data_IF_457798722018
#
_entry.id   IF_457798722018
#
_cell.length_a   1.000
_cell.length_b   1.000
_cell.length_c   1.000
_cell.angle_alpha   90.00
_cell.angle_beta   90.00
_cell.angle_gamma   90.00
#
_symmetry.space_group_name_H-M   'P 1'
#
loop_
_entity.id
_entity.type
_entity.pdbx_description
1 polymer ?
#
# COMPACT_ATOMS: atom_id res chain seq x y z
N UNK A 1 -7.77 14.62 13.69
CA UNK A 1 -7.60 16.02 14.70
C UNK A 1 -8.16 15.99 16.25
N UNK A 2 -9.32 15.39 16.51
CA UNK A 2 -9.89 14.92 17.77
C UNK A 2 -9.67 14.19 18.46
N UNK A 3 -9.19 12.78 17.64
CA UNK A 3 -8.30 11.87 18.47
C UNK A 3 -7.12 12.01 19.02
N UNK A 4 -6.37 12.74 18.59
CA UNK A 4 -4.55 13.40 18.98
C UNK A 4 -5.07 14.88 19.74
N UNK A 5 -6.06 15.26 19.87
CA UNK A 5 -6.41 16.19 21.23
C UNK A 5 -5.22 17.72 20.20
N UNK A 6 -6.11 17.71 19.24
CA UNK A 6 -5.22 18.75 18.37
C UNK A 6 -3.35 18.53 17.96
N UNK A 7 -3.23 17.74 18.23
CA UNK A 7 -1.61 17.61 17.98
C UNK A 7 -1.41 16.68 16.27
N UNK A 8 -2.31 16.59 15.97
CA UNK A 8 -2.50 16.61 14.34
C UNK A 8 -2.72 17.27 13.58
N UNK A 9 -2.06 17.86 12.37
CA UNK A 9 -3.29 19.05 11.49
C UNK A 9 -3.23 18.13 10.30
N UNK A 10 -4.72 18.12 10.08
CA UNK A 10 -4.96 17.78 8.50
C UNK A 10 -5.06 19.04 7.57
N UNK A 11 -4.67 18.28 6.39
CA UNK A 11 -4.48 19.57 5.28
C UNK A 11 -5.49 18.85 4.20
N UNK A 12 -6.01 19.76 3.09
CA UNK A 12 -6.66 19.30 2.05
C UNK A 12 -5.34 18.97 1.02
N UNK A 13 -5.64 17.46 0.48
CA UNK A 13 -4.55 16.81 -0.91
C UNK A 13 -4.52 17.72 -1.96
N UNK A 14 -4.40 19.33 -2.00
CA UNK A 14 -3.94 20.25 -3.27
C UNK A 14 -2.20 20.07 -3.46
N UNK A 15 -2.38 20.38 -4.28
CA UNK A 15 -0.62 20.44 -4.85
C UNK A 15 -0.08 21.34 -4.14
N UNK A 16 -0.57 22.84 -3.81
CA UNK A 16 0.15 23.82 -2.84
C UNK A 16 0.32 23.65 -1.39
N UNK A 17 -0.30 22.87 -1.04
CA UNK A 17 -1.01 22.20 0.75
C UNK A 17 0.22 21.31 0.56
N UNK A 18 0.33 20.00 -0.43
CA UNK A 18 0.92 19.28 -0.55
C UNK A 18 2.65 19.56 -0.17
N UNK A 19 3.20 20.75 -1.27
CA UNK A 19 4.49 21.03 -1.41
C UNK A 19 4.93 22.18 -0.38
N UNK A 20 3.66 22.82 0.48
CA UNK A 20 4.36 23.65 1.77
C UNK A 20 4.61 22.52 3.30
N UNK A 21 4.31 21.62 2.60
CA UNK A 21 3.92 20.54 4.06
C UNK A 21 5.51 19.47 3.66
N UNK A 22 5.74 19.29 2.45
CA UNK A 22 6.64 18.67 2.05
C UNK A 22 7.83 19.49 2.43
N UNK A 23 7.87 21.25 2.04
CA UNK A 23 8.68 21.54 2.51
C UNK A 23 9.76 21.88 3.78
N UNK A 24 8.83 22.00 4.68
CA UNK A 24 8.22 22.15 6.19
C UNK A 24 8.91 21.10 6.79
N UNK A 25 8.82 20.03 6.21
CA UNK A 25 9.18 18.57 6.86
C UNK A 25 10.51 18.43 7.37
N UNK A 26 11.17 17.86 8.33
CA UNK A 26 12.39 16.67 8.39
C UNK A 26 11.80 15.40 8.29
N UNK A 27 10.57 14.98 8.01
CA UNK A 27 10.32 13.59 7.85
C UNK A 27 8.91 13.43 7.09
N UNK A 28 8.69 12.52 6.13
CA UNK A 28 7.96 12.74 4.89
C UNK A 28 7.93 11.19 4.51
N UNK A 29 6.75 10.64 4.79
CA UNK A 29 6.11 9.22 5.29
C UNK A 29 5.26 9.39 3.96
N UNK A 30 5.41 8.24 3.22
CA UNK A 30 4.70 8.45 1.57
C UNK A 30 3.64 6.77 2.05
N UNK A 31 2.55 7.21 2.10
CA UNK A 31 1.92 5.83 2.68
C UNK A 31 0.18 5.51 1.55
N UNK A 32 0.78 6.19 0.20
CA UNK A 32 -0.60 6.32 -0.37
C UNK A 32 -0.69 4.91 -0.86
N UNK A 33 -2.23 4.19 -1.48
CA UNK A 33 -2.47 3.17 -1.21
C UNK A 33 -3.70 2.76 -2.42
N UNK A 34 -3.43 2.78 -3.92
CA UNK A 34 -4.39 2.70 -4.44
C UNK A 34 -4.54 1.21 -4.98
N UNK A 35 -6.16 0.54 -4.66
CA UNK A 35 -5.95 -0.78 -4.89
C UNK A 35 -5.83 -1.17 -6.05
N UNK A 36 -5.32 -2.09 -6.34
CA UNK A 36 -4.48 -2.61 -7.87
C UNK A 36 -4.18 -1.65 -8.83
N UNK A 37 -3.81 -0.88 -8.35
CA UNK A 37 -2.40 0.09 -9.55
C UNK A 37 -1.58 0.72 -9.02
N UNK A 38 -0.66 1.25 -9.52
CA UNK A 38 0.69 2.27 -9.05
C UNK A 38 -0.06 3.18 -8.46
N UNK A 39 1.01 3.39 -7.34
CA UNK A 39 0.53 4.09 -6.30
C UNK A 39 0.88 5.89 -7.21
N UNK A 40 -0.01 6.71 -7.23
CA UNK A 40 0.76 8.20 -7.46
C UNK A 40 1.60 8.48 -7.32
N UNK A 41 2.70 9.11 -8.05
CA UNK A 41 3.67 9.76 -7.23
C UNK A 41 3.70 11.29 -7.16
N UNK A 42 3.48 11.63 -6.13
CA UNK A 42 3.02 12.53 -5.33
C UNK A 42 4.42 13.89 -4.89
N UNK A 43 5.02 13.36 -4.41
CA UNK A 43 6.62 14.25 -4.40
C UNK A 43 7.51 13.82 -5.72
N UNK A 44 7.60 15.03 -6.40
CA UNK A 44 8.43 15.00 -7.73
C UNK A 44 9.91 15.45 -7.32
N UNK A 45 10.86 15.49 -7.92
CA UNK A 45 12.75 15.69 -7.53
C UNK A 45 12.93 16.54 -7.70
N UNK A 46 11.93 17.55 -8.71
CA UNK A 46 11.93 19.09 -8.21
C UNK A 46 12.03 19.54 -6.77
N UNK A 47 10.66 19.25 -6.02
CA UNK A 47 10.33 19.34 -4.92
C UNK A 47 11.24 18.82 -3.86
N UNK A 48 12.15 18.46 -4.13
CA UNK A 48 13.84 17.94 -3.03
C UNK A 48 14.86 18.87 -2.64
N UNK A 49 14.65 20.19 -4.06
CA UNK A 49 15.63 20.44 -3.64
C UNK A 49 15.20 21.89 -2.85
N UNK A 50 13.74 21.65 -2.37
CA UNK A 50 13.28 22.66 -1.53
C UNK A 50 13.19 22.28 -0.08
N UNK A 51 13.31 20.94 0.20
CA UNK A 51 13.85 20.35 0.90
C UNK A 51 15.08 20.81 1.69
N UNK A 52 14.71 20.36 3.16
CA UNK A 52 15.86 20.50 3.70
C UNK A 52 17.18 19.68 4.00
N UNK A 53 18.39 19.90 3.46
CA UNK A 53 19.53 19.12 3.52
C UNK A 53 19.58 17.53 4.44
N UNK A 54 19.60 16.33 4.07
CA UNK A 54 19.41 15.88 5.53
C UNK A 54 18.18 15.29 5.60
N UNK A 55 17.01 15.55 5.05
CA UNK A 55 15.53 15.33 5.46
C UNK A 55 15.01 14.00 5.20
N UNK A 56 14.35 13.56 5.36
CA UNK A 56 13.76 12.25 5.11
C UNK A 56 12.54 11.63 4.66
N UNK A 57 12.63 10.99 3.39
CA UNK A 57 11.35 10.40 2.95
C UNK A 57 11.31 8.55 3.03
N UNK A 58 10.01 8.19 3.50
CA UNK A 58 9.95 7.19 3.78
C UNK A 58 9.01 6.58 3.14
N UNK A 59 9.66 5.72 2.04
CA UNK A 59 8.19 5.52 0.99
C UNK A 59 7.81 4.19 1.43
N UNK A 60 6.66 3.99 2.10
CA UNK A 60 5.73 2.78 2.51
C UNK A 60 4.92 1.76 1.40
N UNK A 61 4.68 2.77 0.66
CA UNK A 61 4.04 2.56 -0.72
C UNK A 61 5.48 1.76 -1.72
N UNK A 62 6.40 1.62 -1.86
CA UNK A 62 7.72 0.80 -2.36
C UNK A 62 7.17 -0.35 -3.10
N UNK A 63 6.67 -1.34 -3.01
CA UNK A 63 6.12 -2.22 -3.29
C UNK A 63 5.23 -1.95 -4.75
N UNK A 64 4.40 -1.07 -4.55
CA UNK A 64 3.13 -0.30 -5.64
C UNK A 64 3.61 0.91 -6.17
N UNK A 65 5.73 0.93 -6.28
CA UNK A 65 6.08 1.70 -7.55
C UNK A 65 6.58 2.53 -6.42
N UNK A 66 5.93 3.00 -5.61
CA UNK A 66 6.24 4.29 -4.64
C UNK A 66 5.61 5.80 -5.34
N UNK A 67 5.46 5.92 -3.64
CA UNK A 67 4.59 7.44 -3.96
C UNK A 67 5.94 8.96 -4.33
N UNK A 68 6.99 8.61 -4.66
CA UNK A 68 7.84 9.51 -4.87
C UNK A 68 8.64 9.27 -6.13
N UNK A 69 8.97 10.38 -6.73
CA UNK A 69 9.32 10.49 -8.41
C UNK A 69 10.89 9.43 -8.36
N UNK A 70 11.66 10.02 -7.27
CA UNK A 70 12.68 8.94 -6.59
C UNK A 70 12.44 7.87 -6.03
N UNK A 71 11.77 7.46 -5.66
CA UNK A 71 11.69 5.88 -5.35
C UNK A 71 12.66 4.94 -6.04
N UNK A 72 13.30 4.46 -5.29
CA UNK A 72 13.80 3.20 -5.51
C UNK A 72 13.98 1.86 -4.38
N UNK A 73 13.65 0.82 -4.82
CA UNK A 73 13.55 -0.37 -3.84
C UNK A 73 14.97 -0.36 -3.06
N UNK A 74 14.53 -0.60 -1.98
CA UNK A 74 16.02 -1.01 -0.85
C UNK A 74 16.12 -2.19 -0.21
N UNK A 75 16.90 -2.53 0.36
CA UNK A 75 16.99 -3.88 1.53
C UNK A 75 17.41 -3.71 2.78
N UNK A 76 16.82 -4.61 3.55
CA UNK A 76 17.31 -4.13 4.64
C UNK A 76 18.99 -4.00 5.22
N UNK A 77 19.65 -4.88 4.16
CA UNK A 77 21.34 -4.69 4.22
C UNK A 77 21.50 -3.19 3.68
N UNK A 78 21.29 -2.73 2.90
CA UNK A 78 21.27 -1.00 2.33
C UNK A 78 20.12 -0.59 2.37
N UNK A 79 19.55 0.21 3.16
CA UNK A 79 18.14 0.32 3.92
C UNK A 79 17.80 1.76 2.76
N UNK A 80 19.02 2.72 2.92
CA UNK A 80 19.35 3.94 2.44
C UNK A 80 19.63 4.30 1.11
N UNK A 81 19.45 5.43 0.61
CA UNK A 81 20.20 6.26 -0.35
C UNK A 81 19.81 7.80 -0.31
N UNK A 82 20.65 8.60 -0.82
CA UNK A 82 20.93 9.98 -0.60
C UNK A 82 20.56 10.39 -2.19
N UNK A 83 19.56 11.67 -2.27
CA UNK A 83 19.31 12.20 -3.37
C UNK A 83 19.21 13.60 -3.32
N UNK A 84 20.35 14.07 -4.14
CA UNK A 84 19.79 15.96 -3.59
C UNK A 84 19.74 16.19 -2.79
N UNK A 85 20.70 15.51 -1.92
CA UNK A 85 20.73 16.36 -0.57
C UNK A 85 19.80 15.34 0.77
N UNK A 86 18.96 14.54 0.01
CA UNK A 86 17.47 14.29 1.06
C UNK A 86 17.73 12.81 0.94
N UNK A 87 17.88 12.17 2.30
CA UNK A 87 17.87 10.35 2.69
C UNK A 87 16.45 9.97 2.25
N UNK A 88 16.58 8.73 1.42
CA UNK A 88 15.53 8.16 0.73
C UNK A 88 15.31 6.31 2.13
N UNK A 89 14.41 6.18 2.53
CA UNK A 89 14.43 4.88 2.99
C UNK A 89 13.24 4.00 2.73
N UNK A 90 13.62 3.40 1.37
CA UNK A 90 12.62 2.49 0.40
C UNK A 90 12.60 1.06 0.58
N UNK A 91 12.82 0.55 1.89
CA UNK A 91 13.27 -0.56 1.99
C UNK A 91 11.56 -1.38 1.87
N UNK A 92 11.92 -2.60 0.22
CA UNK A 92 10.49 -4.00 0.34
C UNK A 92 10.55 -4.09 2.01
N UNK A 93 9.51 -4.52 2.00
CA UNK A 93 9.03 -5.24 3.01
C UNK A 93 9.62 -4.97 4.65
N UNK A 94 9.70 -3.53 4.82
CA UNK A 94 9.76 -3.22 5.65
C UNK A 94 9.28 -4.03 7.31
N UNK A 95 8.15 -4.46 6.41
CA UNK A 95 7.57 -5.62 8.45
C UNK A 95 8.31 -6.59 8.65
N UNK A 96 9.29 -6.85 7.76
CA UNK A 96 10.50 -8.16 7.55
C UNK A 96 11.42 -7.29 8.93
N UNK A 97 11.76 -6.07 8.95
CA UNK A 97 12.91 -5.53 9.88
C UNK A 97 11.79 -5.52 11.42
N UNK A 98 10.73 -6.12 11.45
CA UNK A 98 9.82 -6.21 13.31
C UNK A 98 9.33 -7.57 13.21
N UNK A 99 9.92 -8.99 12.47
CA UNK A 99 9.22 -10.42 12.30
C UNK A 99 8.36 -10.80 13.13
N UNK A 100 8.60 -10.92 14.33
CA UNK A 100 7.69 -10.58 15.90
C UNK A 100 6.28 -10.25 15.67
N UNK A 101 6.46 -9.06 15.84
CA UNK A 101 5.61 -7.89 15.93
C UNK A 101 4.59 -7.72 14.50
N UNK A 102 5.11 -7.85 13.39
CA UNK A 102 4.29 -7.86 12.08
C UNK A 102 3.69 -9.48 11.98
N UNK A 103 4.57 -10.59 12.60
CA UNK A 103 3.89 -11.62 12.10
C UNK A 103 2.29 -11.79 13.26
N UNK A 104 2.47 -11.28 14.09
CA UNK A 104 1.45 -11.44 15.21
C UNK A 104 0.45 -10.96 14.49
N UNK A 105 0.45 -9.29 14.89
CA UNK A 105 -0.44 -8.97 13.76
C UNK A 105 -1.42 -9.17 12.77
N UNK A 106 -0.32 -9.63 11.56
CA UNK A 106 -1.12 -10.60 10.62
C UNK A 106 -1.88 -11.68 11.17
N UNK A 107 -1.02 -12.53 11.53
CA UNK A 107 -2.02 -13.53 12.42
C UNK A 107 -2.94 -13.35 12.60
N UNK A 108 -3.33 -12.07 13.84
CA UNK A 108 -4.75 -11.68 14.18
C UNK A 108 -5.87 -11.02 13.57
N UNK A 109 -5.43 -10.22 12.35
CA UNK A 109 -6.19 -10.09 10.95
C UNK A 109 -6.54 -11.32 10.28
N UNK A 110 -5.61 -11.63 9.78
CA UNK A 110 -5.64 -12.78 9.10
C UNK A 110 -6.56 -14.36 9.56
N UNK A 111 -6.84 -14.51 10.57
CA UNK A 111 -6.78 -16.33 11.13
C UNK A 111 -8.36 -15.79 10.99
N UNK A 112 -9.60 -15.01 11.00
CA UNK A 112 -10.72 -15.00 11.68
C UNK A 112 -11.09 -15.85 9.77
N UNK A 113 -10.66 -15.28 8.76
CA UNK A 113 -10.64 -15.62 7.32
C UNK A 113 -10.38 -17.07 7.19
N UNK A 114 -9.33 -17.36 7.59
CA UNK A 114 -8.40 -18.56 7.42
C UNK A 114 -9.52 -19.67 8.27
N UNK A 115 -9.89 -19.53 9.04
CA UNK A 115 -11.10 -20.09 9.87
C UNK A 115 -12.18 -20.82 9.34
N UNK A 116 -12.75 -18.90 8.97
CA UNK A 116 -13.82 -19.27 7.46
C UNK A 116 -13.90 -19.94 6.58
N UNK A 117 -12.99 -19.99 6.13
CA UNK A 117 -12.64 -20.74 5.06
C UNK A 117 -12.20 -22.40 4.99
N UNK A 118 -11.73 -22.61 6.36
CA UNK A 118 -11.64 -24.17 6.71
C UNK A 118 -12.87 -24.69 7.22
N UNK A 119 -13.83 -24.14 7.92
CA UNK A 119 -15.00 -24.34 8.58
C UNK A 119 -15.86 -24.73 7.90
N UNK A 120 -16.44 -23.62 6.58
CA UNK A 120 -17.21 -23.54 6.08
C UNK A 120 -17.30 -24.33 4.28
N UNK A 121 -15.94 -24.28 4.07
CA UNK A 121 -15.01 -24.48 2.89
C UNK A 121 -15.45 -22.95 2.02
N UNK A 122 -14.54 -22.91 0.76
CA UNK A 122 -14.15 -22.27 0.03
C UNK A 122 -15.32 -20.74 -0.27
N UNK A 123 -16.82 -21.68 -1.16
CA UNK A 123 -17.74 -21.30 -1.90
C UNK A 123 -18.54 -20.33 -0.44
N UNK A 124 -18.39 -21.30 0.03
CA UNK A 124 -20.05 -21.05 1.71
C UNK A 124 -19.22 -19.96 2.07
N UNK A 125 -18.36 -19.97 2.52
CA UNK A 125 -17.30 -18.94 3.32
C UNK A 125 -17.08 -17.16 1.89
N UNK A 126 -16.64 -17.23 0.74
CA UNK A 126 -16.91 -16.36 0.39
C UNK A 126 -18.41 -16.05 -0.49
N UNK A 127 -19.27 -16.46 -0.18
CA UNK A 127 -20.76 -16.14 0.14
C UNK A 127 -21.29 -15.25 0.84
N UNK A 128 -20.35 -15.94 1.97
CA UNK A 128 -21.07 -15.26 3.41
C UNK A 128 -20.92 -13.94 3.96
N UNK A 129 -19.20 -13.60 3.42
CA UNK A 129 -18.48 -12.40 3.51
C UNK A 129 -18.17 -11.85 2.45
N UNK A 130 -18.40 -10.61 1.92
CA UNK A 130 -18.49 -9.84 0.84
C UNK A 130 -16.89 -9.51 0.71
N UNK A 131 -16.16 -8.92 2.32
CA UNK A 131 -14.96 -8.55 2.50
C UNK A 131 -14.32 -9.79 2.08
N UNK A 132 -14.15 -10.90 2.10
CA UNK A 132 -13.67 -12.15 1.83
C UNK A 132 -13.75 -12.38 0.48
N UNK A 133 -15.17 -12.44 -0.17
CA UNK A 133 -15.45 -12.38 -1.54
C UNK A 133 -14.45 -11.11 -2.37
N UNK A 134 -14.47 -9.99 -1.87
CA UNK A 134 -13.57 -9.10 -2.64
C UNK A 134 -12.07 -9.19 -2.51
N UNK A 135 -11.28 -10.40 -1.93
CA UNK A 135 -10.01 -10.88 -2.45
C UNK A 135 -10.21 -12.06 -3.48
N UNK A 136 -10.94 -12.64 -3.60
CA UNK A 136 -10.71 -13.70 -4.68
C UNK A 136 -10.10 -12.93 -6.66
N UNK A 137 -9.42 -13.73 -6.17
CA UNK A 137 -9.08 -12.53 -7.54
C UNK A 137 -8.64 -13.44 -8.61
N UNK A 138 -8.72 -14.79 -8.75
CA UNK A 138 -8.99 -15.76 -9.80
C UNK A 138 -9.70 -16.88 -9.05
N UNK A 139 -10.86 -17.64 -9.86
CA UNK A 139 -11.61 -18.81 -9.49
C UNK A 139 -11.73 -19.84 -11.18
N UNK A 140 -11.78 -20.87 -10.96
CA UNK A 140 -11.26 -21.54 -12.07
C UNK A 140 -10.92 -21.41 -13.74
N UNK A 141 -9.87 -20.69 -13.28
CA UNK A 141 -9.01 -20.03 -14.00
C UNK A 141 -9.40 -18.54 -15.04
N UNK A 142 -10.35 -17.95 -14.04
CA UNK A 142 -11.03 -16.75 -14.77
C UNK A 142 -10.39 -15.75 -13.60
N UNK A 143 -10.48 -14.10 -14.13
CA UNK A 143 -10.06 -13.74 -13.63
C UNK A 143 -11.09 -12.92 -12.36
N UNK A 144 -11.46 -12.29 -11.72
CA UNK A 144 -12.16 -12.21 -10.68
C UNK A 144 -12.15 -10.97 -9.70
N UNK A 145 -11.06 -10.35 -10.08
CA UNK A 145 -10.51 -8.70 -9.38
C UNK A 145 -10.39 -8.28 -10.81
N UNK A 146 -11.58 -7.07 -10.92
CA UNK A 146 -11.04 -5.70 -12.37
C UNK A 146 -10.40 -5.04 -12.67
N UNK A 147 -9.84 -4.67 -11.41
CA UNK A 147 -8.43 -3.94 -11.51
C UNK A 147 -6.90 -4.97 -11.61
N UNK A 148 -7.10 -5.82 -11.55
CA UNK A 148 -5.93 -7.32 -12.00
C UNK A 148 -6.45 -7.67 -13.52
N UNK A 149 -7.51 -7.60 -14.02
CA UNK A 149 -7.80 -7.65 -15.15
C UNK A 149 -7.70 -6.38 -16.05
N UNK A 150 -8.19 -5.39 -15.76
CA UNK A 150 -7.46 -3.90 -16.36
C UNK A 150 -6.21 -3.89 -17.10
N UNK A 151 -5.55 -4.07 -15.21
CA UNK A 151 -4.12 -4.09 -15.68
C UNK A 151 -2.78 -5.04 -16.09
N UNK A 152 -3.58 -6.17 -16.42
CA UNK A 152 -3.00 -7.11 -17.95
C UNK A 152 -3.66 -7.48 -19.10
N UNK A 153 -5.05 -6.71 -19.34
CA UNK A 153 -5.67 -6.59 -20.34
C UNK A 153 -6.41 -8.68 -20.77
N UNK A 154 -6.87 -8.55 -19.53
CA UNK A 154 -7.82 -9.93 -19.29
C UNK A 154 -9.02 -9.68 -19.29
N UNK A 155 -9.77 -10.48 -19.12
CA UNK A 155 -11.27 -10.59 -19.52
C UNK A 155 -11.91 -10.70 -17.87
N UNK A 156 -12.42 -10.10 -17.37
CA UNK A 156 -12.94 -9.67 -16.07
C UNK A 156 -14.01 -10.87 -16.14
N UNK A 157 -14.79 -11.22 -15.03
CA UNK A 157 -15.71 -12.27 -14.84
C UNK A 157 -15.88 -12.15 -13.14
N UNK A 158 -17.42 -11.79 -13.33
CA UNK A 158 -17.98 -11.34 -11.84
C UNK A 158 -17.69 -12.54 -10.87
N UNK A 159 -17.11 -12.56 -9.88
CA UNK A 159 -17.00 -13.40 -8.95
C UNK A 159 -18.03 -14.46 -8.32
N UNK A 160 -18.92 -13.78 -8.34
CA UNK A 160 -19.89 -14.36 -7.75
C UNK A 160 -20.60 -15.40 -9.08
N UNK A 161 -20.63 -15.37 -9.94
CA UNK A 161 -20.64 -15.65 -11.61
C UNK A 161 -19.38 -16.92 -11.68
N UNK A 162 -18.74 -16.72 -11.55
CA UNK A 162 -17.27 -17.90 -11.58
C UNK A 162 -17.28 -18.66 -10.44
N UNK A 163 -17.69 -18.33 -9.18
CA UNK A 163 -18.29 -19.54 -8.02
C UNK A 163 -19.46 -20.51 -8.22
N UNK A 164 -20.50 -19.93 -8.95
CA UNK A 164 -21.59 -21.07 -9.58
C UNK A 164 -20.94 -21.69 -10.68
N UNK A 165 -20.17 -21.76 -11.43
CA UNK A 165 -19.48 -21.94 -12.50
C UNK A 165 -18.39 -23.16 -11.95
N UNK A 166 -18.13 -23.11 -11.01
CA UNK A 166 -16.87 -24.25 -10.64
C UNK A 166 -17.26 -25.74 -10.76
#
# INVERSE_FOLDING_TARGET
AKRFNGRVRTVSSTKDELEASVFDADLVVGAVLVKGAKAPRLVTRAMLSHMRPGSVLVDVAVDQGGCFETTKATTHLEPTFVVDGVVHYCVANMPGGVPRTSTQALSNATLPFTLALADQGTTAALQADAHLLNGLNVCGGQITDRAVAETFGLDFVDPLVALENR
#
